data_IF_130580806610
#
_entry.id   IF_130580806610
#
_cell.length_a   1.000
_cell.length_b   1.000
_cell.length_c   1.000
_cell.angle_alpha   90.00
_cell.angle_beta   90.00
_cell.angle_gamma   90.00
#
_symmetry.space_group_name_H-M   'P 1'
#
loop_
_entity.id
_entity.type
_entity.pdbx_description
1 polymer ?
#
# COMPACT_ATOMS: atom_id res chain seq x y z
N UNK A 1 -15.40 2.13 -5.05
CA UNK A 1 -15.06 0.90 -6.02
C UNK A 1 -13.59 -0.22 -5.63
N UNK A 2 -13.02 -1.14 -6.30
CA UNK A 2 -11.60 -1.47 -5.62
C UNK A 2 -10.50 -0.68 -6.21
N UNK A 3 -9.36 -1.02 -5.46
CA UNK A 3 -8.21 -0.10 -5.25
C UNK A 3 -7.58 -0.27 -6.68
N UNK A 4 -7.70 -1.88 -7.04
CA UNK A 4 -6.86 -2.01 -8.33
C UNK A 4 -7.77 -1.31 -9.55
N UNK A 5 -9.21 -1.38 -9.31
CA UNK A 5 -10.01 -1.09 -10.62
C UNK A 5 -9.99 0.88 -10.84
N UNK A 6 -9.72 1.22 -8.81
CA UNK A 6 -9.81 2.99 -8.79
C UNK A 6 -8.18 3.21 -9.68
N UNK A 7 -7.47 2.80 -9.34
CA UNK A 7 -6.35 3.14 -10.19
C UNK A 7 -6.15 2.75 -11.79
N UNK A 8 -6.94 1.87 -12.08
CA UNK A 8 -6.94 1.65 -14.17
C UNK A 8 -7.63 2.84 -14.47
N UNK A 9 -8.71 3.03 -13.73
CA UNK A 9 -9.62 4.08 -14.44
C UNK A 9 -9.35 5.79 -13.66
N UNK A 10 -9.07 6.07 -13.06
CA UNK A 10 -8.44 7.34 -12.32
C UNK A 10 -7.62 7.81 -13.36
N UNK A 11 -7.98 9.67 -13.67
CA UNK A 11 -6.77 9.84 -14.74
C UNK A 11 -5.65 10.36 -14.01
N UNK A 12 -6.35 11.04 -12.90
CA UNK A 12 -5.20 11.64 -11.81
C UNK A 12 -4.12 11.17 -11.05
N UNK A 13 -2.89 10.49 -11.81
CA UNK A 13 -1.64 10.38 -11.21
C UNK A 13 -1.18 10.26 -9.74
N UNK A 14 -1.72 11.93 -9.18
CA UNK A 14 -1.87 12.43 -7.87
C UNK A 14 -2.66 11.72 -7.02
N UNK A 15 -4.16 11.90 -7.51
CA UNK A 15 -4.62 10.70 -6.49
C UNK A 15 -4.30 9.18 -6.39
N UNK A 16 -3.80 8.77 -7.76
CA UNK A 16 -3.47 7.30 -6.85
C UNK A 16 -2.49 7.40 -6.08
N UNK A 17 -1.51 8.00 -6.09
CA UNK A 17 -0.13 7.90 -5.31
C UNK A 17 -1.07 8.11 -3.60
N UNK A 18 -1.99 9.30 -3.60
CA UNK A 18 -2.15 9.45 -2.40
C UNK A 18 -3.79 8.22 -1.86
N UNK A 19 -3.94 8.36 -2.92
CA UNK A 19 -4.90 6.66 -2.24
C UNK A 19 -3.65 5.37 -2.07
N UNK A 20 -2.88 5.22 -2.94
CA UNK A 20 -1.60 4.56 -2.20
C UNK A 20 -0.78 4.61 -0.66
N UNK A 21 -0.82 6.06 -0.45
CA UNK A 21 -0.51 6.45 0.74
C UNK A 21 -1.16 6.33 1.90
N UNK A 22 -2.53 6.82 1.62
CA UNK A 22 -3.56 6.65 2.67
C UNK A 22 -3.53 5.16 3.14
N UNK A 23 -3.50 4.31 2.14
CA UNK A 23 -3.26 2.84 2.47
C UNK A 23 -2.57 2.50 3.44
N UNK A 24 -1.17 2.78 3.11
CA UNK A 24 -0.36 2.59 3.84
C UNK A 24 0.03 3.23 5.35
N UNK A 25 -0.84 4.52 5.83
CA UNK A 25 -0.84 4.98 6.90
C UNK A 25 -1.63 3.97 7.88
N UNK A 26 -2.61 3.73 6.72
CA UNK A 26 -3.94 2.35 7.75
C UNK A 26 -2.42 1.32 8.19
N UNK A 27 -2.12 0.90 7.19
CA UNK A 27 -1.17 -0.23 7.54
C UNK A 27 -0.52 -0.12 8.70
N UNK A 28 0.45 1.03 8.62
CA UNK A 28 1.39 1.49 9.47
C UNK A 28 1.00 1.66 10.87
N UNK A 29 -0.75 1.88 11.33
CA UNK A 29 -0.98 2.00 12.18
C UNK A 29 -1.44 0.66 12.74
N UNK A 30 -1.62 -0.50 11.83
CA UNK A 30 -1.74 -1.69 12.37
C UNK A 30 -0.67 -2.29 12.84
N UNK A 31 0.51 -2.22 12.02
CA UNK A 31 1.56 -2.62 12.62
C UNK A 31 2.30 -2.55 13.59
N UNK A 32 2.05 -0.62 14.13
CA UNK A 32 2.64 -0.41 15.76
C UNK A 32 1.45 -0.74 16.63
N UNK A 33 0.33 -1.39 16.61
CA UNK A 33 -0.13 -1.87 17.14
C UNK A 33 -0.15 -3.35 17.24
N UNK A 34 0.63 -3.85 16.79
CA UNK A 34 0.85 -4.93 16.64
C UNK A 34 0.22 -5.97 15.94
N UNK A 35 -0.83 -5.82 15.15
CA UNK A 35 -1.84 -6.31 14.52
C UNK A 35 -1.43 -6.91 13.19
N UNK A 36 -1.40 -8.03 12.81
CA UNK A 36 -1.46 -8.20 11.17
C UNK A 36 -2.86 -8.73 10.78
N UNK A 37 -3.11 -8.01 10.03
CA UNK A 37 -4.50 -8.30 9.14
C UNK A 37 -4.64 -9.93 8.48
N UNK A 38 -4.14 -10.28 8.16
CA UNK A 38 -4.10 -11.89 7.53
C UNK A 38 -4.37 -11.76 6.28
N UNK A 39 -5.42 -11.06 5.98
CA UNK A 39 -5.88 -10.67 4.23
C UNK A 39 -4.79 -10.09 3.40
N UNK A 40 -3.92 -9.70 3.14
CA UNK A 40 -2.83 -8.86 2.77
C UNK A 40 -2.40 -9.35 1.11
N UNK A 41 -2.57 -10.94 1.35
CA UNK A 41 -2.28 -11.79 0.11
C UNK A 41 -3.07 -10.68 -1.40
N UNK A 42 -4.17 -10.62 -0.99
CA UNK A 42 -4.97 -10.04 -2.38
C UNK A 42 -5.53 -8.58 -1.89
N UNK A 43 -4.87 -7.69 -1.80
CA UNK A 43 -4.93 -6.32 -1.65
C UNK A 43 -5.82 -5.67 -2.89
N UNK A 44 -6.24 -5.93 -3.82
CA UNK A 44 -6.79 -5.58 -5.01
C UNK A 44 -8.95 -6.20 -4.28
N UNK A 45 -8.83 -7.41 -3.27
CA UNK A 45 -10.28 -7.55 -2.45
C UNK A 45 -10.77 -6.71 -1.57
N UNK A 46 -9.30 -6.64 -0.48
CA UNK A 46 -9.75 -6.41 0.60
C UNK A 46 -9.48 -4.39 0.80
N UNK A 47 -9.70 -3.55 -0.34
CA UNK A 47 -9.31 -2.41 0.12
C UNK A 47 -10.51 -2.34 -0.84
N UNK A 48 -11.33 -0.90 -1.00
CA UNK A 48 -12.23 -0.39 -1.59
C UNK A 48 -12.08 1.44 -0.96
N UNK A 49 -12.10 2.20 -2.24
CA UNK A 49 -12.04 3.47 -2.13
C UNK A 49 -13.24 4.04 -2.56
N UNK A 50 -13.87 5.00 -1.57
CA UNK A 50 -14.66 5.58 -1.55
C UNK A 50 -14.62 6.82 -2.39
N UNK A 51 -15.98 7.22 -2.93
CA UNK A 51 -16.02 8.02 -4.11
C UNK A 51 -15.22 9.68 -4.16
N UNK A 52 -15.18 9.99 -2.70
CA UNK A 52 -14.09 10.55 -2.25
C UNK A 52 -12.87 10.41 -2.32
N UNK A 53 -12.29 8.81 -2.31
CA UNK A 53 -11.09 9.05 -3.23
C UNK A 53 -10.17 8.38 -1.77
N UNK A 54 -11.10 8.53 -0.93
CA UNK A 54 -10.25 7.73 0.59
C UNK A 54 -10.61 5.72 0.76
N UNK A 55 -9.30 5.51 0.78
CA UNK A 55 -9.11 4.17 1.01
C UNK A 55 -9.86 3.15 2.32
N UNK A 56 -10.13 2.58 1.87
CA UNK A 56 -10.81 1.06 3.60
C UNK A 56 -10.16 0.68 3.51
N UNK A 57 -10.24 -0.02 4.45
CA UNK A 57 -9.58 -2.05 4.63
C UNK A 57 -10.70 -2.24 4.93
N UNK A 58 -11.16 -3.34 4.41
CA UNK A 58 -12.24 -4.16 5.10
C UNK A 58 -12.01 -5.84 5.17
N UNK A 59 -12.43 -6.62 5.87
CA UNK A 59 -12.39 -7.61 6.03
C UNK A 59 -11.23 -8.29 7.00
N UNK A 60 -11.84 -7.99 8.15
CA UNK A 60 -10.71 -8.37 9.54
C UNK A 60 -11.01 -9.36 10.24
N UNK A 61 -11.61 -10.56 9.73
CA UNK A 61 -11.81 -11.57 10.42
C UNK A 61 -10.62 -12.98 10.51
N UNK A 62 -9.24 -12.33 9.64
CA UNK A 62 -8.36 -13.24 10.08
C UNK A 62 -7.00 -12.08 10.94
N UNK A 63 -7.86 -11.40 11.45
CA UNK A 63 -6.91 -10.02 12.38
C UNK A 63 -6.80 -11.10 13.73
N UNK A 64 -4.90 -11.15 13.60
CA UNK A 64 -4.50 -11.47 14.85
C UNK A 64 -3.71 -10.70 15.28
N UNK A 65 -2.91 -10.76 16.44
CA UNK A 65 -2.02 -10.14 17.44
C UNK A 65 -0.63 -10.83 17.56
N UNK A 66 0.30 -10.31 17.30
CA UNK A 66 1.71 -10.59 16.49
C UNK A 66 2.81 -9.84 16.72
N UNK A 67 3.93 -10.36 17.34
CA UNK A 67 4.94 -9.50 17.64
C UNK A 67 5.90 -8.66 16.25
N UNK A 68 5.12 -9.62 15.14
CA UNK A 68 5.99 -9.09 13.75
C UNK A 68 4.80 -9.48 12.48
N UNK A 69 4.16 -8.11 12.46
CA UNK A 69 3.34 -7.38 11.83
C UNK A 69 3.93 -7.33 10.16
N UNK A 70 3.44 -8.10 9.07
CA UNK A 70 3.67 -8.20 7.86
C UNK A 70 3.10 -7.33 6.65
N UNK A 71 2.15 -6.25 7.18
CA UNK A 71 0.75 -6.10 6.89
C UNK A 71 1.83 -4.61 5.84
N UNK A 72 2.42 -4.02 5.80
CA UNK A 72 3.55 -3.12 4.92
C UNK A 72 3.95 -4.13 3.58
N UNK A 73 5.10 -4.87 4.65
CA UNK A 73 5.69 -6.10 3.35
C UNK A 73 4.74 -6.61 2.70
N UNK A 74 3.76 -7.15 2.94
CA UNK A 74 2.86 -7.45 2.06
C UNK A 74 2.45 -6.83 1.01
N UNK A 75 2.10 -5.60 1.48
CA UNK A 75 1.38 -4.29 0.40
C UNK A 75 2.09 -3.53 -0.39
N UNK A 76 3.42 -3.83 0.07
CA UNK A 76 4.48 -3.59 -1.47
C UNK A 76 4.89 -4.73 -1.47
N UNK A 77 4.55 -5.89 -1.65
CA UNK A 77 4.98 -6.78 -2.38
C UNK A 77 3.90 -6.80 -3.83
N UNK A 78 2.56 -6.32 -3.10
CA UNK A 78 1.43 -5.72 -4.37
C UNK A 78 1.82 -4.96 -5.50
N UNK A 79 2.34 -3.55 -4.97
CA UNK A 79 3.09 -2.68 -5.20
C UNK A 79 4.01 -2.79 -6.26
N UNK A 80 4.56 -3.28 -6.16
CA UNK A 80 5.82 -3.78 -7.03
C UNK A 80 5.55 -5.08 -7.69
N UNK A 81 4.01 -5.87 -8.27
CA UNK A 81 3.31 -6.14 -8.76
C UNK A 81 3.01 -5.98 -10.32
N UNK A 82 3.04 -6.83 -11.35
CA UNK A 82 2.62 -6.64 -12.46
C UNK A 82 1.24 -6.25 -12.69
N UNK A 83 0.09 -6.43 -12.04
CA UNK A 83 -1.04 -6.02 -12.23
C UNK A 83 -1.01 -4.66 -12.13
N UNK A 84 -0.69 -3.87 -10.95
CA UNK A 84 -0.74 -2.72 -10.52
C UNK A 84 0.01 -1.91 -11.48
N UNK A 85 1.51 -1.81 -11.65
CA UNK A 85 2.27 -1.95 -12.18
C UNK A 85 1.45 -1.16 -14.44
N UNK A 86 0.91 -2.39 -14.98
CA UNK A 86 -0.24 -2.40 -15.75
C UNK A 86 -1.08 -1.13 -15.63
N UNK A 87 -1.86 -1.24 -14.77
CA UNK A 87 -2.64 -0.27 -14.15
C UNK A 87 -2.83 1.02 -14.07
N UNK A 88 -1.00 1.49 -13.52
CA UNK A 88 -0.34 2.99 -13.28
C UNK A 88 0.00 3.74 -14.71
N UNK A 89 0.03 2.60 -15.65
CA UNK A 89 0.62 3.10 -17.00
C UNK A 89 -0.57 3.19 -18.14
N UNK A 90 -1.69 2.96 -17.35
CA UNK A 90 -3.22 2.61 -18.19
C UNK A 90 -3.59 4.55 -18.33
N UNK A 91 -4.76 4.61 -19.40
CA UNK A 91 -5.43 5.91 -19.14
C UNK A 91 -4.98 7.07 -18.93
N UNK A 92 -3.42 6.75 -19.91
CA UNK A 92 -2.59 8.40 -19.78
C UNK A 92 -1.60 8.45 -19.13
N UNK A 93 -1.93 8.28 -17.85
CA UNK A 93 -1.13 8.35 -16.54
C UNK A 93 0.78 7.64 -16.82
N UNK A 94 1.57 8.22 -15.94
CA UNK A 94 2.87 7.79 -15.80
C UNK A 94 3.38 7.95 -14.83
N UNK A 95 3.11 7.16 -13.53
CA UNK A 95 3.46 7.23 -12.54
C UNK A 95 4.39 6.15 -12.29
N UNK A 96 5.29 6.22 -11.99
CA UNK A 96 6.94 5.12 -12.45
C UNK A 96 7.19 4.31 -10.77
N UNK A 97 6.54 3.81 -9.60
CA UNK A 97 7.34 3.25 -8.99
C UNK A 97 8.01 2.38 -8.74
N UNK A 98 9.53 2.79 -8.10
CA UNK A 98 10.52 2.01 -8.00
C UNK A 98 10.34 0.64 -7.20
N UNK A 99 10.00 -0.47 -7.94
CA UNK A 99 9.34 -1.54 -7.14
C UNK A 99 10.47 -2.20 -6.23
N UNK A 100 11.88 -2.24 -6.97
CA UNK A 100 12.71 -2.67 -6.14
C UNK A 100 13.72 -1.81 -5.03
N UNK A 101 13.38 -0.90 -5.09
CA UNK A 101 13.77 0.56 -3.93
C UNK A 101 12.48 0.40 -2.71
N UNK A 102 11.27 0.35 -3.31
CA UNK A 102 10.36 -0.16 -2.58
C UNK A 102 10.74 -1.23 -1.35
N UNK A 103 10.60 -2.46 -2.26
CA UNK A 103 10.75 -3.89 -1.51
C UNK A 103 11.62 -3.55 -0.42
N UNK A 104 13.35 -3.19 -1.15
CA UNK A 104 14.63 -2.73 0.15
C UNK A 104 13.98 -2.43 1.46
N UNK A 105 13.51 -0.64 1.09
CA UNK A 105 12.84 0.27 2.22
C UNK A 105 11.67 -0.41 3.62
N UNK A 106 10.68 -1.71 2.46
CA UNK A 106 10.16 -2.63 3.47
C UNK A 106 10.89 -3.45 4.31
N UNK A 107 11.61 -3.68 3.73
CA UNK A 107 12.75 -4.72 4.91
C UNK A 107 13.22 -3.84 5.86
N UNK A 108 14.07 -2.73 5.61
CA UNK A 108 14.81 -2.21 6.43
C UNK A 108 13.77 -1.20 7.41
N UNK A 109 12.42 -0.83 7.01
CA UNK A 109 11.00 -0.88 8.34
C UNK A 109 10.91 -1.70 9.12
N UNK A 110 10.82 -3.27 8.92
CA UNK A 110 10.77 -4.43 9.44
C UNK A 110 12.10 -4.83 10.01
N UNK A 111 12.76 -4.44 9.60
CA UNK A 111 14.32 -4.85 10.71
C UNK A 111 14.73 -3.77 11.45
N UNK A 112 14.39 -2.46 11.39
CA UNK A 112 14.66 -1.35 12.55
C UNK A 112 13.15 -1.49 13.57
N UNK A 113 12.25 -1.97 13.18
CA UNK A 113 11.29 -2.47 14.43
C UNK A 113 10.26 -1.38 14.38
N UNK A 114 9.48 -1.20 12.99
CA UNK A 114 8.54 -0.49 12.64
C UNK A 114 8.58 0.76 13.17
N UNK A 115 10.30 1.71 12.97
CA UNK A 115 10.10 3.08 13.18
C UNK A 115 9.20 3.79 12.20
N UNK A 116 8.95 4.92 12.41
CA UNK A 116 8.22 6.16 12.18
C UNK A 116 9.31 6.33 10.81
N UNK A 117 10.59 6.74 10.73
CA UNK A 117 11.69 7.38 10.17
C UNK A 117 11.80 6.23 8.76
N UNK A 118 11.35 5.26 9.11
CA UNK A 118 11.54 4.04 7.77
C UNK A 118 10.33 3.92 6.82
N UNK A 119 9.38 4.33 7.70
CA UNK A 119 8.15 4.19 7.05
C UNK A 119 7.53 5.58 6.38
N UNK A 120 8.56 7.07 6.87
CA UNK A 120 8.44 7.96 5.93
C UNK A 120 9.21 8.16 4.75
N UNK A 121 10.31 7.58 4.94
CA UNK A 121 11.54 7.11 3.43
C UNK A 121 10.17 5.76 2.46
N UNK A 122 9.43 5.34 2.67
CA UNK A 122 8.47 4.62 2.01
C UNK A 122 7.72 5.96 1.13
N UNK A 123 6.76 6.34 2.37
CA UNK A 123 5.87 7.40 1.92
C UNK A 123 6.44 8.31 1.07
N UNK A 124 8.10 8.80 0.86
CA UNK A 124 8.38 9.90 0.13
C UNK A 124 8.50 9.34 -1.21
N UNK A 125 9.03 8.37 -1.01
CA UNK A 125 8.95 7.34 -2.38
C UNK A 125 7.84 7.65 -3.16
N UNK A 126 7.19 7.01 -3.19
CA UNK A 126 5.62 7.23 -3.59
C UNK A 126 5.08 8.07 -4.14
N UNK A 127 5.39 9.84 -3.42
CA UNK A 127 4.99 11.10 -3.69
C UNK A 127 5.91 11.42 -4.30
N UNK A 128 7.21 11.03 -4.56
CA UNK A 128 8.06 11.80 -5.44
C UNK A 128 8.05 10.84 -7.00
N UNK A 129 7.35 9.60 -7.35
CA UNK A 129 7.25 8.91 -8.07
C UNK A 129 6.33 9.10 -9.47
#
# INVERSE_FOLDING_TARGET
KRILTFIAEESDGERCKKAICEVLIQLRKLDSLQIHKGEFVRPDRHILIKEDGIPVLIDFERCKETSTPQNITQFVQFLAGMKLDAALHSNGKNVNINGSRLRELSRDYKSQGYRQEEFDQILNLLRDS
#
